data_IF_840516690034
#
_entry.id   IF_840516690034
#
_cell.length_a   1.000
_cell.length_b   1.000
_cell.length_c   1.000
_cell.angle_alpha   90.00
_cell.angle_beta   90.00
_cell.angle_gamma   90.00
#
_symmetry.space_group_name_H-M   'P 1'
#
loop_
_entity.id
_entity.type
_entity.pdbx_description
1 polymer ?
#
# COMPACT_ATOMS: atom_id res chain seq x y z
N UNK A 1 -6.69 -18.53 -6.13
CA UNK A 1 -6.06 -17.36 -7.24
C UNK A 1 -4.54 -17.49 -6.24
N UNK A 2 -3.98 -17.69 -7.51
CA UNK A 2 -2.60 -17.26 -7.03
C UNK A 2 -2.15 -15.88 -7.63
N UNK A 3 -1.73 -15.01 -6.68
CA UNK A 3 -1.99 -13.34 -6.79
C UNK A 3 -1.21 -12.71 -7.83
N UNK A 4 -0.20 -13.77 -8.22
CA UNK A 4 0.88 -13.46 -9.61
C UNK A 4 2.36 -12.56 -8.39
N UNK A 5 2.32 -13.46 -7.74
CA UNK A 5 3.34 -12.48 -6.08
C UNK A 5 4.70 -13.51 -6.73
N UNK A 6 5.58 -12.61 -6.64
CA UNK A 6 6.90 -13.12 -7.10
C UNK A 6 7.67 -14.04 -5.66
N UNK A 7 8.18 -15.46 -6.12
CA UNK A 7 8.83 -16.50 -5.51
C UNK A 7 9.19 -16.13 -3.77
N UNK A 8 9.04 -16.25 -3.31
CA UNK A 8 9.67 -15.46 -1.57
C UNK A 8 8.27 -14.88 -1.33
N UNK A 9 7.30 -14.27 -1.82
CA UNK A 9 6.98 -13.27 -1.36
C UNK A 9 5.78 -14.01 -0.44
N UNK A 10 5.26 -13.69 0.72
CA UNK A 10 4.14 -13.46 1.78
C UNK A 10 2.98 -12.48 1.67
N UNK A 11 1.78 -12.49 1.43
CA UNK A 11 0.84 -11.82 1.69
C UNK A 11 0.38 -11.10 3.06
N UNK A 12 1.04 -9.69 2.81
CA UNK A 12 0.90 -9.73 4.98
C UNK A 12 -0.79 -9.26 5.19
N UNK A 13 -1.44 -8.32 3.75
CA UNK A 13 -2.26 -7.72 4.16
C UNK A 13 -3.28 -7.36 2.79
N UNK A 14 -4.27 -7.43 2.71
CA UNK A 14 -5.29 -7.44 1.87
C UNK A 14 -6.65 -6.10 2.06
N UNK A 15 -6.86 -5.10 1.21
CA UNK A 15 -7.75 -4.21 1.37
C UNK A 15 -9.19 -4.08 0.24
N UNK A 16 -10.03 -4.76 0.81
CA UNK A 16 -11.28 -4.49 -0.34
C UNK A 16 -11.00 -3.03 -0.58
N UNK A 17 -11.24 -2.78 -2.12
CA UNK A 17 -11.27 -1.17 -3.00
C UNK A 17 -11.50 -1.46 -3.91
N UNK A 18 -11.26 -0.12 -4.91
CA UNK A 18 -11.94 0.76 -6.60
C UNK A 18 -10.50 0.97 -6.78
N UNK A 19 -10.02 0.59 -7.90
CA UNK A 19 -9.04 1.18 -8.93
C UNK A 19 -9.41 1.43 -10.29
N UNK A 20 -9.31 2.45 -11.15
CA UNK A 20 -9.83 2.97 -12.11
C UNK A 20 -11.17 2.00 -12.65
N UNK A 21 -12.33 2.71 -11.47
CA UNK A 21 -13.31 2.07 -11.38
C UNK A 21 -14.03 0.29 -11.56
N UNK A 22 -12.62 -0.04 -11.30
CA UNK A 22 -12.36 -1.90 -11.00
C UNK A 22 -12.72 -2.33 -9.63
N UNK A 23 -13.62 -3.08 -9.36
CA UNK A 23 -13.38 -3.77 -7.85
C UNK A 23 -12.58 -5.01 -7.82
N UNK A 24 -11.67 -4.73 -6.47
CA UNK A 24 -10.59 -5.59 -6.49
C UNK A 24 -10.00 -5.65 -5.23
N UNK A 25 -9.09 -5.84 -4.77
CA UNK A 25 -7.81 -5.63 -3.67
C UNK A 25 -6.72 -5.19 -3.87
N UNK A 26 -6.46 -3.97 -2.68
CA UNK A 26 -4.55 -2.82 -2.48
C UNK A 26 -4.56 -5.11 -2.13
N UNK A 27 -3.45 -5.03 -2.17
CA UNK A 27 -2.37 -6.10 -1.67
C UNK A 27 -1.52 -5.56 -1.00
N UNK A 28 -1.18 -5.93 -0.13
CA UNK A 28 0.52 -5.58 0.56
C UNK A 28 1.26 -6.73 1.42
N UNK A 29 2.18 -7.06 0.12
CA UNK A 29 3.07 -8.29 0.46
C UNK A 29 4.57 -7.75 1.22
N UNK A 30 5.38 -8.71 1.61
CA UNK A 30 6.67 -7.98 2.24
C UNK A 30 7.48 -7.05 1.54
N UNK A 31 7.68 -7.08 0.13
CA UNK A 31 8.23 -6.29 -0.28
C UNK A 31 7.36 -5.54 -1.49
N UNK A 32 6.21 -5.59 -1.94
CA UNK A 32 5.40 -4.93 -2.61
C UNK A 32 4.23 -4.94 -2.46
N UNK A 33 3.40 -3.67 -3.30
CA UNK A 33 2.09 -3.46 -2.89
C UNK A 33 1.79 -2.94 -4.36
N UNK A 34 0.44 -3.67 -4.60
CA UNK A 34 -0.06 -3.71 -5.61
C UNK A 34 -1.79 -3.89 -5.66
N UNK A 35 -2.36 -3.55 -7.02
CA UNK A 35 -3.65 -3.99 -6.95
C UNK A 35 -4.34 -5.11 -8.03
N UNK A 36 -5.35 -6.10 -7.25
CA UNK A 36 -5.55 -7.46 -7.94
C UNK A 36 -7.04 -7.18 -7.98
N UNK A 37 -7.98 -6.85 -8.96
CA UNK A 37 -9.39 -6.70 -9.91
C UNK A 37 -9.82 -8.13 -9.69
N UNK A 38 -11.05 -8.45 -9.09
CA UNK A 38 -11.97 -9.52 -8.73
C UNK A 38 -12.04 -10.31 -9.65
N UNK A 39 -12.24 -9.51 -11.55
CA UNK A 39 -12.01 -10.15 -12.40
C UNK A 39 -10.55 -10.76 -13.09
N UNK A 40 -9.92 -10.23 -12.17
CA UNK A 40 -8.28 -11.12 -12.84
C UNK A 40 -8.16 -10.27 -13.89
N UNK A 41 -8.54 -9.00 -14.55
CA UNK A 41 -8.26 -8.48 -16.30
C UNK A 41 -7.43 -7.48 -15.24
N UNK A 42 -7.45 -6.85 -14.13
CA UNK A 42 -6.04 -5.65 -13.86
C UNK A 42 -5.70 -6.35 -12.39
N UNK A 43 -3.92 -6.82 -12.78
CA UNK A 43 -3.13 -7.15 -11.84
C UNK A 43 -1.99 -5.40 -12.32
N UNK A 44 -1.43 -5.16 -11.18
CA UNK A 44 -0.25 -4.20 -11.02
C UNK A 44 0.43 -4.28 -9.58
N UNK A 45 1.92 -4.92 -9.49
CA UNK A 45 1.93 -5.01 -8.36
C UNK A 45 3.63 -3.69 -8.86
N UNK A 46 3.92 -3.33 -7.48
CA UNK A 46 5.16 -1.86 -7.78
C UNK A 46 5.82 -3.00 -6.04
N UNK A 47 7.08 -2.46 -6.17
CA UNK A 47 7.95 -2.70 -4.87
C UNK A 47 7.68 -1.56 -4.42
N UNK A 48 7.78 -2.02 -3.10
CA UNK A 48 7.25 -0.85 -2.04
C UNK A 48 8.52 0.05 -1.91
N UNK A 49 9.63 -0.17 -1.99
CA UNK A 49 10.81 0.61 -2.38
C UNK A 49 10.67 1.87 -2.97
N UNK A 50 9.84 1.73 -3.94
CA UNK A 50 9.30 2.72 -4.77
C UNK A 50 8.44 3.75 -4.22
N UNK A 51 7.43 3.14 -3.30
CA UNK A 51 6.45 3.93 -2.65
C UNK A 51 7.10 5.06 -1.57
N UNK A 52 6.80 6.70 -2.49
CA UNK A 52 7.20 7.55 -1.71
C UNK A 52 6.34 8.42 -0.98
N UNK A 53 4.87 8.19 -1.01
CA UNK A 53 3.57 9.05 -0.92
C UNK A 53 2.70 7.99 -0.47
N UNK A 54 1.79 8.00 0.60
CA UNK A 54 0.86 7.56 0.91
C UNK A 54 -0.16 8.67 1.24
N UNK A 55 -1.19 9.43 0.29
CA UNK A 55 -2.33 10.34 0.64
C UNK A 55 -3.71 10.03 0.95
N UNK A 56 -4.24 10.12 1.71
CA UNK A 56 -5.84 10.52 1.95
C UNK A 56 -6.28 11.35 1.09
N UNK A 57 -6.99 10.78 0.23
CA UNK A 57 -7.61 11.44 -0.67
C UNK A 57 -9.07 12.32 -0.29
N UNK A 58 -9.11 13.54 -0.02
CA UNK A 58 -10.14 14.43 0.86
C UNK A 58 -11.00 14.87 -0.72
N UNK A 59 -12.05 14.10 -1.17
CA UNK A 59 -12.82 14.84 -2.03
C UNK A 59 -13.66 15.66 -1.95
N UNK A 60 -13.42 17.00 -2.75
CA UNK A 60 -14.01 18.24 -2.54
C UNK A 60 -15.47 18.39 -2.68
N UNK A 61 -16.15 17.30 -3.10
CA UNK A 61 -17.45 17.14 -3.02
C UNK A 61 -18.20 17.12 -1.82
N UNK A 62 -19.21 18.01 -1.92
CA UNK A 62 -20.02 18.48 -0.38
C UNK A 62 -21.08 17.83 -0.11
N UNK A 63 -21.08 16.04 -1.05
CA UNK A 63 -22.02 15.17 0.03
C UNK A 63 -21.00 14.25 0.81
N UNK A 64 -20.91 14.00 1.83
CA UNK A 64 -20.83 13.25 3.19
C UNK A 64 -20.54 11.91 3.19
N UNK A 65 -19.33 11.61 4.03
CA UNK A 65 -19.64 9.91 4.62
C UNK A 65 -18.62 9.06 3.58
N UNK A 66 -18.10 9.15 2.93
CA UNK A 66 -17.77 8.00 1.80
C UNK A 66 -16.53 8.63 1.34
N UNK A 67 -15.64 9.17 1.76
CA UNK A 67 -14.45 9.50 1.53
C UNK A 67 -13.43 8.83 1.97
N UNK A 68 -13.54 7.36 1.48
CA UNK A 68 -12.66 6.39 1.81
C UNK A 68 -11.75 5.83 0.62
N UNK A 69 -11.12 6.65 0.26
CA UNK A 69 -10.08 7.09 -0.70
C UNK A 69 -8.87 7.37 -0.67
N UNK A 70 -7.29 6.79 -1.62
CA UNK A 70 -5.90 6.45 -1.08
C UNK A 70 -5.47 6.88 -2.19
N UNK A 71 -4.43 7.75 -2.54
CA UNK A 71 -3.58 8.12 -3.16
C UNK A 71 -2.02 7.53 -3.12
N UNK A 72 -1.64 6.32 -3.63
CA UNK A 72 -0.33 6.09 -3.87
C UNK A 72 0.64 6.52 -4.52
N UNK A 73 1.96 7.11 -4.17
CA UNK A 73 2.83 8.26 -5.14
C UNK A 73 3.80 7.08 -5.30
N UNK A 74 4.44 6.90 -6.37
CA UNK A 74 5.54 6.15 -6.80
C UNK A 74 6.77 7.00 -6.83
N UNK A 75 8.13 6.51 -7.39
CA UNK A 75 9.60 7.24 -7.24
C UNK A 75 9.40 7.69 -8.77
N UNK A 76 8.74 6.29 -9.39
CA UNK A 76 9.04 6.74 -11.13
C UNK A 76 7.92 8.09 -11.71
N UNK A 77 7.11 8.26 -10.80
CA UNK A 77 6.07 9.59 -10.38
C UNK A 77 4.76 8.88 -11.10
N UNK A 78 4.47 7.54 -11.13
CA UNK A 78 3.26 6.91 -11.66
C UNK A 78 2.06 7.09 -10.09
N UNK A 79 1.20 7.39 -10.41
CA UNK A 79 -0.15 7.59 -9.34
C UNK A 79 -0.89 6.93 -8.94
N UNK A 80 -0.97 6.39 -8.11
CA UNK A 80 -2.89 5.11 -8.07
C UNK A 80 -3.85 5.94 -7.29
N UNK A 81 -4.47 6.23 -7.38
CA UNK A 81 -5.49 6.67 -6.80
C UNK A 81 -7.07 5.15 -6.36
N UNK A 82 -6.93 5.11 -5.71
CA UNK A 82 -8.03 4.33 -5.35
C UNK A 82 -9.21 4.02 -3.85
N UNK A 83 -10.01 3.99 -4.63
CA UNK A 83 -11.20 4.47 -4.22
C UNK A 83 -12.43 3.44 -3.13
N UNK A 84 -13.17 4.13 -2.41
CA UNK A 84 -14.59 2.94 -1.81
C UNK A 84 -13.74 1.79 -0.94
N UNK A 85 -12.21 1.75 -0.30
CA UNK A 85 -11.73 1.43 0.61
C UNK A 85 -12.96 0.66 1.98
N UNK A 86 -12.96 -0.50 2.23
CA UNK A 86 -13.92 -1.13 3.58
C UNK A 86 -13.14 -0.21 4.78
N UNK A 87 -11.70 -0.46 4.83
CA UNK A 87 -10.66 -0.21 5.77
C UNK A 87 -9.81 0.46 5.34
N UNK A 88 -10.13 1.77 5.06
CA UNK A 88 -9.07 2.68 4.99
C UNK A 88 -8.19 3.14 5.80
N UNK A 89 -8.37 3.18 7.72
CA UNK A 89 -7.72 3.92 8.09
C UNK A 89 -7.02 2.80 8.70
N UNK A 90 -7.31 1.17 8.83
CA UNK A 90 -6.38 0.16 8.97
C UNK A 90 -5.59 0.00 7.53
N UNK A 91 -5.22 0.15 6.33
CA UNK A 91 -4.37 -0.23 5.37
C UNK A 91 -3.24 1.51 5.35
N UNK A 92 -3.81 2.71 6.53
CA UNK A 92 -2.81 3.54 6.72
C UNK A 92 -2.05 3.04 7.93
N UNK A 93 -2.46 2.63 8.89
CA UNK A 93 -1.66 2.20 9.63
C UNK A 93 -1.08 1.15 9.27
N UNK A 94 -1.21 -0.13 8.79
CA UNK A 94 -0.12 -1.16 8.23
C UNK A 94 1.13 0.02 7.23
N UNK A 95 0.70 0.58 6.70
CA UNK A 95 1.91 1.10 5.64
C UNK A 95 2.59 2.56 6.21
N UNK A 96 2.03 2.85 7.50
CA UNK A 96 2.74 3.62 8.32
C UNK A 96 3.80 2.59 9.48
N UNK A 97 3.25 1.35 9.98
CA UNK A 97 3.43 0.87 10.66
C UNK A 97 5.43 -0.05 9.91
N UNK A 98 4.86 -0.25 8.71
CA UNK A 98 6.27 -0.52 7.85
C UNK A 98 6.82 0.17 7.70
N UNK A 99 6.75 1.72 7.58
CA UNK A 99 7.74 2.74 7.58
C UNK A 99 8.30 2.90 8.97
N UNK A 100 7.44 3.05 10.06
CA UNK A 100 8.45 3.15 11.31
C UNK A 100 9.46 1.42 11.29
N UNK A 101 9.13 0.44 11.01
CA UNK A 101 9.86 -0.63 11.26
C UNK A 101 10.81 -0.92 10.02
N UNK A 102 11.29 -0.09 9.07
CA UNK A 102 11.71 -0.21 8.27
C UNK A 102 13.03 1.22 8.80
N UNK A 103 12.58 2.23 9.54
CA UNK A 103 13.29 3.29 10.26
C UNK A 103 13.90 2.62 11.46
N UNK A 104 13.37 1.81 12.55
CA UNK A 104 13.96 0.98 13.34
C UNK A 104 15.10 0.28 12.87
N UNK A 105 15.01 -0.72 11.65
CA UNK A 105 16.08 -1.83 11.23
C UNK A 105 17.27 -0.59 10.74
N UNK A 106 17.75 0.57 10.88
CA UNK A 106 18.57 1.50 10.03
C UNK A 106 18.84 1.94 11.64
N UNK A 107 18.76 1.90 12.73
CA UNK A 107 19.34 2.33 13.94
C UNK A 107 19.52 1.84 15.15
N UNK A 108 20.58 1.06 14.95
CA UNK A 108 21.36 0.40 15.94
C UNK A 108 22.53 -0.72 15.88
N UNK A 109 23.15 -0.63 15.34
CA UNK A 109 24.59 -0.86 15.82
C UNK A 109 25.37 -0.35 16.77
N UNK A 110 25.36 -1.23 18.02
CA UNK A 110 25.87 -0.31 19.25
C UNK A 110 27.93 -0.17 18.86
N UNK A 111 28.08 0.82 19.35
CA UNK A 111 29.63 1.17 18.87
C UNK A 111 29.96 0.53 20.17
N UNK A 112 30.71 -0.41 19.58
CA UNK A 112 31.71 -1.33 20.02
C UNK A 112 32.74 -0.83 20.71
N UNK A 113 32.63 -0.25 22.03
CA UNK A 113 33.40 0.40 23.20
C UNK A 113 34.82 -0.98 23.32
N UNK A 114 35.57 -0.54 22.51
CA UNK A 114 36.83 -1.07 22.82
C UNK A 114 37.65 0.03 23.97
N UNK A 115 38.11 -0.31 25.43
CA UNK A 115 38.64 0.67 26.31
C UNK A 115 38.50 -0.46 27.58
#
# INVERSE_FOLDING_TARGET
>A
VEMGLPEGEDVRQLWRCSYEKRLGQLVLSTEHVGFVAYDSTSLWLRPLSELVHLNTARYVASNAATDNSLILSFRDGHTAQLDGFWARDDCLQAFGAEEATRHVTTRHEPPAMRG
#
